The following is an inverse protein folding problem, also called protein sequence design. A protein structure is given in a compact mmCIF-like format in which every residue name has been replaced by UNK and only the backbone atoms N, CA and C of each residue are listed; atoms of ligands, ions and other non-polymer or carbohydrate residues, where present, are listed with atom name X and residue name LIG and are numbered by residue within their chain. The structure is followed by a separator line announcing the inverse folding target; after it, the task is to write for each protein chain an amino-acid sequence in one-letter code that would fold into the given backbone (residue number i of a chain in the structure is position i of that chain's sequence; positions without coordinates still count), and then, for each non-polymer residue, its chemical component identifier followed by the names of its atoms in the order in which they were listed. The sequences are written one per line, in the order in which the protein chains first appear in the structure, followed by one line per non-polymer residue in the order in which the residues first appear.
data_IF_401438544556
#
_entry.id   IF_401438544556
#
_cell.length_a   1.000
_cell.length_b   1.000
_cell.length_c   1.000
_cell.angle_alpha   90.00
_cell.angle_beta   90.00
_cell.angle_gamma   90.00
#
_symmetry.space_group_name_H-M   'P 1'
#
loop_
_entity.id
_entity.type
_entity.pdbx_description
1 polymer ?
#
# COMPACT_ATOMS: atom_id res chain seq x y z
N UNK A 1 13.81 0.84 -10.19
CA UNK A 1 13.61 0.34 -11.61
C UNK A 1 14.79 -0.93 -11.69
N UNK A 2 15.89 -0.46 -11.04
CA UNK A 2 16.99 -1.58 -11.39
C UNK A 2 16.86 -2.87 -10.76
N UNK A 3 16.36 -3.24 -9.42
CA UNK A 3 15.66 -4.77 -9.07
C UNK A 3 14.69 -5.17 -9.98
N UNK A 4 13.31 -4.35 -10.52
CA UNK A 4 12.52 -5.03 -10.99
C UNK A 4 12.82 -5.17 -11.89
N UNK A 5 13.85 -4.49 -12.66
CA UNK A 5 14.55 -5.32 -14.16
C UNK A 5 15.60 -6.29 -14.08
N UNK A 6 16.03 -5.91 -12.96
CA UNK A 6 17.48 -7.26 -12.57
C UNK A 6 16.85 -8.34 -12.36
N UNK A 7 15.77 -8.36 -11.65
CA UNK A 7 14.89 -9.92 -11.40
C UNK A 7 13.89 -10.09 -12.49
N UNK A 8 13.35 -9.23 -13.34
CA UNK A 8 12.47 -10.10 -14.75
C UNK A 8 13.77 -10.84 -15.42
N UNK A 9 14.73 -10.23 -15.43
CA UNK A 9 15.58 -11.06 -16.27
C UNK A 9 16.50 -12.18 -15.70
N UNK A 10 16.70 -12.35 -14.56
CA UNK A 10 17.50 -13.20 -13.84
C UNK A 10 16.11 -14.68 -13.35
N UNK A 11 14.85 -13.74 -13.31
CA UNK A 11 13.82 -14.54 -13.12
C UNK A 11 13.40 -15.51 -14.31
N UNK A 12 12.02 -16.55 -14.31
CA UNK A 12 11.79 -16.95 -15.46
C UNK A 12 10.89 -16.14 -16.68
N UNK A 13 11.57 -15.29 -17.37
CA UNK A 13 11.24 -14.25 -17.88
C UNK A 13 9.60 -14.89 -18.66
N UNK A 14 9.52 -15.40 -19.32
CA UNK A 14 8.33 -16.14 -20.09
C UNK A 14 7.37 -16.21 -18.99
N UNK A 15 7.42 -16.87 -18.00
CA UNK A 15 6.06 -17.38 -17.16
C UNK A 15 5.68 -15.90 -16.80
N UNK A 16 6.84 -15.20 -16.29
CA UNK A 16 6.64 -13.43 -15.71
C UNK A 16 5.51 -13.09 -16.63
N UNK A 17 6.06 -13.07 -17.98
CA UNK A 17 5.29 -12.01 -18.87
C UNK A 17 3.81 -12.96 -19.18
N UNK A 18 3.44 -14.12 -19.31
CA UNK A 18 2.55 -14.79 -19.27
C UNK A 18 1.55 -14.13 -18.12
N UNK A 19 2.59 -14.52 -16.85
CA UNK A 19 1.21 -14.41 -15.47
C UNK A 19 1.00 -12.70 -15.43
N UNK A 20 2.08 -11.97 -15.96
CA UNK A 20 1.40 -9.90 -16.26
C UNK A 20 0.56 -9.63 -17.09
N UNK A 21 0.46 -10.98 -18.52
CA UNK A 21 -0.68 -10.61 -19.65
C UNK A 21 -1.83 -11.09 -19.07
N UNK A 22 -2.19 -12.42 -18.82
CA UNK A 22 -3.14 -13.12 -18.10
C UNK A 22 -3.83 -12.90 -16.86
N UNK A 23 -2.90 -12.48 -15.74
CA UNK A 23 -3.05 -11.59 -14.42
C UNK A 23 -4.08 -10.44 -15.01
N UNK A 24 -3.67 -9.30 -16.02
CA UNK A 24 -4.32 -8.41 -16.25
C UNK A 24 -5.87 -8.54 -16.83
N UNK A 25 -6.18 -9.73 -17.83
CA UNK A 25 -6.94 -10.02 -18.17
C UNK A 25 -8.23 -10.74 -16.60
N UNK A 26 -7.57 -11.22 -16.04
CA UNK A 26 -8.18 -11.68 -15.12
C UNK A 26 -8.20 -10.85 -14.10
N UNK A 27 -7.72 -9.90 -13.62
CA UNK A 27 -8.03 -8.22 -12.96
C UNK A 27 -9.20 -7.70 -13.88
N UNK A 28 -9.30 -7.27 -14.79
CA UNK A 28 -10.67 -6.58 -15.45
C UNK A 28 -11.58 -7.93 -15.58
N UNK A 29 -11.72 -9.28 -16.10
CA UNK A 29 -12.46 -9.63 -15.96
C UNK A 29 -13.56 -9.97 -14.38
N UNK A 30 -12.66 -10.25 -13.55
CA UNK A 30 -12.88 -10.77 -12.19
C UNK A 30 -12.81 -9.42 -11.04
N UNK A 31 -12.64 -8.14 -11.30
CA UNK A 31 -12.78 -6.88 -10.40
C UNK A 31 -13.96 -7.01 -9.69
N UNK A 32 -14.97 -7.20 -10.18
CA UNK A 32 -15.87 -6.49 -9.29
C UNK A 32 -16.79 -7.74 -8.58
N UNK A 33 -16.96 -8.99 -8.54
CA UNK A 33 -17.51 -10.26 -8.31
C UNK A 33 -15.87 -10.64 -7.31
N UNK A 34 -14.18 -10.25 -7.47
CA UNK A 34 -13.43 -10.47 -6.79
C UNK A 34 -13.51 -9.60 -5.46
N UNK A 35 -13.50 -8.34 -5.71
CA UNK A 35 -13.34 -6.95 -4.44
C UNK A 35 -14.46 -7.56 -3.53
N UNK A 36 -16.01 -7.65 -4.16
CA UNK A 36 -17.06 -7.65 -3.52
C UNK A 36 -17.61 -9.72 -2.43
N UNK A 37 -16.74 -9.88 -3.36
CA UNK A 37 -16.66 -11.43 -2.56
C UNK A 37 -16.15 -11.59 -0.70
N UNK A 38 -17.02 -11.74 0.17
CA UNK A 38 -16.41 -11.62 1.41
C UNK A 38 -16.97 -12.99 2.08
N UNK A 39 -17.61 -13.73 2.02
CA UNK A 39 -17.75 -15.12 2.04
C UNK A 39 -18.38 -14.93 4.18
N UNK A 40 -19.23 -14.80 4.11
CA UNK A 40 -19.32 -14.62 5.43
C UNK A 40 -19.57 -16.30 6.21
N UNK A 41 -20.17 -17.37 5.55
CA UNK A 41 -20.33 -19.00 5.94
C UNK A 41 -19.20 -19.36 6.33
N UNK A 42 -18.30 -19.12 5.20
CA UNK A 42 -17.15 -20.14 5.47
C UNK A 42 -16.24 -19.08 6.22
N UNK A 43 -15.67 -19.09 7.13
CA UNK A 43 -14.68 -18.36 7.91
C UNK A 43 -13.49 -18.94 6.98
N UNK A 44 -13.15 -17.85 5.77
CA UNK A 44 -11.61 -18.12 4.84
C UNK A 44 -10.62 -17.23 5.45
N UNK A 45 -10.05 -17.73 6.39
CA UNK A 45 -8.95 -16.70 7.13
C UNK A 45 -8.25 -15.64 6.17
N UNK A 46 -7.78 -16.34 4.68
CA UNK A 46 -7.50 -15.81 3.76
C UNK A 46 -7.88 -14.00 3.69
N UNK A 47 -9.73 -14.29 3.34
CA UNK A 47 -10.03 -13.17 2.80
C UNK A 47 -10.14 -12.04 4.42
N UNK A 48 -10.49 -12.42 5.24
CA UNK A 48 -9.91 -11.79 6.57
C UNK A 48 -8.61 -10.84 6.38
N UNK A 49 -7.47 -11.68 6.44
CA UNK A 49 -6.22 -11.41 6.29
C UNK A 49 -5.80 -10.45 5.38
N UNK A 50 -6.27 -10.21 4.01
CA UNK A 50 -5.90 -10.05 2.75
C UNK A 50 -6.63 -8.67 2.88
N UNK A 51 -8.21 -9.20 2.39
CA UNK A 51 -8.86 -8.67 1.79
C UNK A 51 -9.70 -7.46 2.45
N UNK A 52 -9.96 -7.67 3.61
CA UNK A 52 -10.98 -6.61 4.67
C UNK A 52 -9.72 -6.15 4.91
N UNK A 53 -8.53 -6.48 5.43
CA UNK A 53 -7.57 -5.59 6.44
C UNK A 53 -7.33 -4.59 5.26
N UNK A 54 -6.60 -5.17 3.83
CA UNK A 54 -6.44 -4.09 2.87
C UNK A 54 -7.57 -2.90 2.39
N UNK A 55 -8.90 -3.35 2.90
CA UNK A 55 -9.73 -2.81 2.50
C UNK A 55 -9.67 -1.66 3.70
N UNK A 56 -9.26 -1.56 4.88
CA UNK A 56 -9.81 -1.25 5.93
C UNK A 56 -8.16 -0.33 6.39
N UNK A 57 -7.13 -0.65 5.86
CA UNK A 57 -5.73 -0.06 5.75
C UNK A 57 -6.07 1.26 4.58
N UNK A 58 -6.89 0.73 3.28
CA UNK A 58 -6.82 1.94 2.49
C UNK A 58 -7.51 3.27 3.56
N UNK A 59 -8.94 2.71 3.48
CA UNK A 59 -9.96 3.44 4.39
C UNK A 59 -9.36 4.08 5.31
N UNK A 60 -8.38 3.83 6.63
CA UNK A 60 -7.94 4.29 7.31
C UNK A 60 -6.49 5.47 7.27
N UNK A 61 -5.89 4.78 6.21
CA UNK A 61 -4.77 5.95 5.79
C UNK A 61 -5.04 7.08 4.44
N UNK A 62 -6.40 6.79 3.39
CA UNK A 62 -6.91 7.63 2.52
C UNK A 62 -6.99 9.28 3.16
N UNK A 63 -7.93 9.56 4.06
CA UNK A 63 -7.46 11.25 4.68
C UNK A 63 -6.14 11.66 4.68
N UNK A 64 -5.24 10.75 5.21
CA UNK A 64 -3.68 11.25 4.98
C UNK A 64 -3.17 11.70 3.88
N UNK A 65 -3.47 10.73 3.13
CA UNK A 65 -2.10 10.56 1.56
C UNK A 65 -3.28 11.35 0.82
N UNK A 66 -4.43 11.54 1.39
CA UNK A 66 -5.57 12.65 -0.28
C UNK A 66 -4.88 13.89 0.40
N UNK A 67 -4.65 14.25 1.48
CA UNK A 67 -4.08 16.00 1.60
C UNK A 67 -2.70 15.79 1.33
N UNK A 68 -1.80 14.99 1.47
CA UNK A 68 -0.20 14.89 0.74
C UNK A 68 -0.43 14.99 -0.67
N UNK A 69 -1.03 13.95 -1.25
CA UNK A 69 -1.23 13.64 -2.77
C UNK A 69 -1.94 15.26 -3.23
N UNK A 70 -3.11 15.88 -2.95
CA UNK A 70 -3.48 17.10 -3.12
C UNK A 70 -2.65 17.79 -3.03
N UNK A 71 -1.57 17.84 -2.36
CA UNK A 71 -0.89 19.38 -1.99
C UNK A 71 0.22 18.86 -3.34
N UNK A 72 0.92 18.22 -3.22
CA UNK A 72 1.99 18.11 -4.28
C UNK A 72 1.38 18.03 -5.87
N UNK A 73 0.45 17.69 -6.13
CA UNK A 73 -1.07 17.75 -7.54
C UNK A 73 -1.56 19.10 -7.41
N UNK A 74 -0.88 20.49 -7.15
CA UNK A 74 -1.25 21.68 -7.18
C UNK A 74 -0.70 21.73 -8.68
N UNK A 75 -2.41 22.52 -9.14
CA UNK A 75 -2.23 22.98 -10.47
C UNK A 75 -2.17 21.77 -11.71
N UNK A 76 -2.71 20.49 -11.17
CA UNK A 76 -3.42 19.54 -11.93
C UNK A 76 -4.62 19.59 -12.18
N UNK A 77 -5.16 18.64 -13.20
CA UNK A 77 -6.23 18.63 -13.47
C UNK A 77 -6.79 17.27 -12.63
N UNK A 78 -8.26 17.28 -12.56
CA UNK A 78 -8.82 15.98 -11.35
C UNK A 78 -8.62 14.89 -12.22
N UNK A 79 -8.86 15.08 -13.60
CA UNK A 79 -8.54 13.78 -14.41
C UNK A 79 -6.96 13.35 -14.74
N UNK A 80 -6.18 14.32 -14.87
CA UNK A 80 -4.77 13.89 -14.97
C UNK A 80 -4.21 13.15 -13.09
N UNK A 81 -4.43 13.87 -11.93
CA UNK A 81 -4.94 13.43 -11.20
C UNK A 81 -5.10 11.85 -10.55
N UNK A 82 -6.44 12.01 -11.18
CA UNK A 82 -7.10 10.33 -10.85
C UNK A 82 -6.29 9.84 -11.85
N UNK A 83 -5.95 9.43 -12.89
CA UNK A 83 -5.73 9.19 -14.07
C UNK A 83 -3.95 8.33 -13.29
N UNK A 84 -3.41 9.37 -13.09
CA UNK A 84 -1.82 9.25 -12.23
C UNK A 84 -2.05 8.50 -11.23
N UNK A 85 -3.00 8.39 -9.70
CA UNK A 85 -2.85 7.86 -8.81
C UNK A 85 -3.24 6.77 -8.73
N UNK A 86 -4.35 6.33 -9.63
CA UNK A 86 -5.24 4.99 -9.65
C UNK A 86 -4.07 4.37 -10.97
N UNK A 87 -3.83 4.06 -12.28
CA UNK A 87 -3.32 3.56 -13.51
C UNK A 87 -1.91 3.49 -12.87
N UNK A 88 -0.92 4.36 -12.89
CA UNK A 88 -0.02 4.07 -12.56
C UNK A 88 0.88 2.83 -11.72
N UNK A 89 -0.09 3.38 -10.43
CA UNK A 89 0.94 2.40 -9.65
C UNK A 89 -0.37 0.81 -9.64
N UNK A 90 -1.54 1.01 -10.34
CA UNK A 90 -1.86 -0.27 -10.44
C UNK A 90 -0.99 -1.04 -11.17
N UNK A 91 -0.71 -0.74 -12.38
CA UNK A 91 0.13 -1.08 -13.15
C UNK A 91 2.06 -1.55 -12.85
N UNK A 92 2.34 -0.60 -12.38
CA UNK A 92 3.83 -1.15 -11.69
C UNK A 92 3.36 -2.39 -10.65
N UNK A 93 2.06 -2.19 -9.58
CA UNK A 93 1.81 -3.12 -8.61
C UNK A 93 1.82 -4.40 -9.45
N UNK A 94 0.86 -4.36 -10.32
CA UNK A 94 0.72 -5.80 -11.45
C UNK A 94 2.03 -6.36 -11.65
N UNK A 95 3.16 -5.79 -12.30
CA UNK A 95 4.23 -5.68 -12.86
C UNK A 95 4.98 -6.69 -11.51
N UNK A 96 5.20 -6.03 -9.83
CA UNK A 96 5.76 -6.69 -8.83
C UNK A 96 4.90 -7.74 -8.66
N UNK A 97 3.76 -7.90 -8.50
CA UNK A 97 3.38 -9.43 -8.18
C UNK A 97 3.81 -10.23 -9.76
N UNK A 98 3.42 -10.15 -10.64
CA UNK A 98 4.34 -10.88 -11.48
C UNK A 98 5.51 -11.58 -11.59
N UNK A 99 6.28 -10.72 -11.78
CA UNK A 99 8.04 -10.74 -11.14
C UNK A 99 8.09 -11.76 -9.96
N UNK A 100 7.73 -10.71 -8.85
CA UNK A 100 8.31 -11.68 -7.66
C UNK A 100 7.66 -12.84 -7.18
N UNK A 101 6.22 -12.50 -7.65
CA UNK A 101 5.05 -13.67 -7.00
C UNK A 101 5.64 -15.14 -8.13
N UNK A 102 5.98 -15.03 -9.58
CA UNK A 102 6.68 -15.90 -10.76
C UNK A 102 7.77 -16.72 -9.99
N UNK A 103 8.64 -15.94 -9.58
CA UNK A 103 9.99 -15.95 -8.92
C UNK A 103 10.08 -16.94 -7.75
N UNK A 104 8.96 -16.68 -6.92
CA UNK A 104 8.48 -17.39 -5.88
C UNK A 104 8.15 -18.84 -6.16
N UNK A 105 7.03 -18.95 -7.24
CA UNK A 105 6.13 -19.91 -7.42
C UNK A 105 7.10 -20.98 -8.63
N UNK A 106 8.16 -20.51 -9.02
CA UNK A 106 9.07 -21.11 -9.60
C UNK A 106 10.43 -22.27 -8.96
N UNK A 107 10.38 -21.62 -7.64
CA UNK A 107 11.00 -22.77 -6.20
C UNK A 107 10.53 -24.08 -5.81
N UNK A 108 8.49 -23.76 -6.92
CA UNK A 108 8.16 -24.75 -5.62
C UNK A 108 7.26 -24.76 -4.97
N UNK A 109 6.37 -26.15 -4.84
CA UNK A 109 5.28 -25.60 -3.70
C UNK A 109 5.47 -25.86 -2.05
N UNK A 110 6.79 -26.57 -1.92
CA UNK A 110 7.33 -26.31 -0.70
C UNK A 110 7.85 -24.86 -0.16
N UNK A 111 8.89 -24.40 -1.26
CA UNK A 111 9.11 -23.04 -0.95
C UNK A 111 8.18 -22.34 -0.67
N UNK A 112 6.41 -22.20 -1.19
CA UNK A 112 5.53 -21.44 -1.20
C UNK A 112 5.18 -21.99 -0.17
N UNK A 113 4.80 -23.05 0.79
CA UNK A 113 3.94 -22.83 2.15
C UNK A 113 5.14 -22.13 2.95
N UNK A 114 6.58 -23.05 3.05
CA UNK A 114 7.39 -21.92 3.92
C UNK A 114 7.16 -20.55 3.53
N UNK A 115 7.18 -19.94 2.37
CA UNK A 115 6.86 -18.51 2.24
C UNK A 115 5.47 -17.94 2.83
N UNK A 116 4.47 -18.38 2.91
CA UNK A 116 3.56 -18.37 3.57
C UNK A 116 3.08 -18.19 4.76
N UNK A 117 3.92 -19.26 5.49
CA UNK A 117 4.03 -19.01 6.94
C UNK A 117 5.05 -17.87 8.02
N UNK A 118 6.12 -17.21 6.61
CA UNK A 118 7.16 -16.19 7.00
C UNK A 118 7.29 -15.01 5.84
N UNK A 119 6.20 -14.62 5.56
CA UNK A 119 5.86 -13.58 4.74
C UNK A 119 6.96 -12.07 4.97
N UNK A 120 6.84 -12.00 5.88
CA UNK A 120 8.00 -11.11 5.61
C UNK A 120 9.38 -11.10 5.69
N UNK A 121 9.86 -12.54 5.37
CA UNK A 121 11.29 -12.54 4.74
C UNK A 121 11.15 -13.66 3.23
N UNK A 122 10.29 -13.94 3.24
CA UNK A 122 9.65 -14.49 2.10
C UNK A 122 10.69 -13.84 0.44
N UNK A 123 10.68 -12.49 0.67
CA UNK A 123 11.27 -11.60 -0.39
C UNK A 123 12.33 -11.68 -0.56
N UNK A 124 13.18 -11.60 0.53
CA UNK A 124 14.88 -12.53 0.59
C UNK A 124 14.94 -13.91 0.33
N UNK A 125 14.31 -14.73 0.82
CA UNK A 125 14.19 -16.06 0.80
C UNK A 125 14.30 -16.20 -0.85
N UNK A 126 13.19 -15.76 -1.67
CA UNK A 126 13.18 -15.92 -2.95
C UNK A 126 15.11 -15.43 -3.77
N UNK A 127 15.30 -14.39 -3.02
CA UNK A 127 16.44 -14.31 -3.83
C UNK A 127 17.73 -14.77 -3.78
N UNK A 128 17.13 -15.38 -2.72
CA UNK A 128 18.79 -16.05 -2.03
C UNK A 128 18.89 -17.26 -2.77
N UNK A 129 17.81 -17.74 -3.73
CA UNK A 129 17.71 -18.89 -5.05
C UNK A 129 17.99 -18.28 -6.34
N UNK A 130 18.21 -17.40 -6.15
CA UNK A 130 18.28 -16.88 -8.04
C UNK A 130 19.87 -16.04 -7.99
N UNK A 131 20.95 -15.74 -9.26
CA UNK A 131 22.28 -15.12 -9.15
C UNK A 131 21.25 -13.73 -9.09
N UNK A 132 22.64 -13.29 -8.12
CA UNK A 132 22.67 -12.16 -7.26
C UNK A 132 21.91 -11.45 -6.38
N UNK A 133 21.53 -12.56 -5.88
CA UNK A 133 19.81 -12.38 -4.56
C UNK A 133 20.87 -11.44 -2.94
N UNK A 134 22.19 -11.76 -3.33
CA UNK A 134 22.98 -10.38 -2.35
C UNK A 134 22.61 -9.41 -2.57
N UNK A 135 22.78 -9.07 -3.95
CA UNK A 135 22.84 -7.67 -4.61
C UNK A 135 21.51 -7.29 -4.79
N UNK A 136 20.51 -8.09 -5.29
CA UNK A 136 18.98 -7.79 -4.88
C UNK A 136 18.61 -7.32 -3.31
N UNK A 137 18.78 -8.65 -2.66
CA UNK A 137 18.52 -7.94 -1.11
C UNK A 137 19.23 -6.94 -0.72
N UNK A 138 20.21 -6.17 -0.85
CA UNK A 138 20.97 -4.90 -0.26
C UNK A 138 19.78 -4.25 -0.88
N UNK A 139 19.33 -4.22 -2.37
CA UNK A 139 19.10 -3.06 -2.79
C UNK A 139 17.58 -3.00 -2.47
N UNK A 140 16.99 -3.84 -2.15
CA UNK A 140 15.75 -4.10 -1.63
C UNK A 140 15.71 -3.62 -0.01
N UNK A 141 16.75 -3.39 0.53
CA UNK A 141 16.76 -3.46 1.81
C UNK A 141 17.40 -1.32 1.85
N UNK A 142 17.83 -1.45 1.19
CA UNK A 142 18.10 0.25 0.99
C UNK A 142 16.58 1.23 0.49
N UNK A 143 15.84 0.08 -0.36
CA UNK A 143 14.60 0.94 -0.54
C UNK A 143 13.37 1.28 -0.10
N UNK A 144 13.26 -0.10 1.06
CA UNK A 144 12.78 -0.29 2.45
C UNK A 144 12.98 0.76 3.15
N UNK A 145 14.55 1.45 3.80
CA UNK A 145 14.72 1.95 4.32
C UNK A 145 14.79 3.70 3.60
N UNK A 146 14.71 3.78 2.68
CA UNK A 146 14.16 4.88 1.89
C UNK A 146 12.79 4.99 2.07
N UNK A 147 12.09 4.18 1.70
CA UNK A 147 10.54 4.48 1.59
C UNK A 147 10.11 4.08 3.04
N UNK A 148 10.31 3.81 3.81
CA UNK A 148 9.94 4.11 5.43
C UNK A 148 10.30 5.40 5.90
N UNK A 149 11.48 5.82 5.61
CA UNK A 149 12.07 7.62 5.81
C UNK A 149 10.92 8.31 5.35
N UNK A 150 10.78 8.20 4.02
CA UNK A 150 10.13 9.38 2.92
C UNK A 150 8.37 8.88 3.52
N UNK A 151 7.74 8.12 4.13
CA UNK A 151 6.59 7.88 4.47
C UNK A 151 6.44 8.15 6.07
N UNK A 152 7.09 8.15 6.57
CA UNK A 152 7.43 8.72 8.37
C UNK A 152 7.30 9.93 7.91
N UNK A 153 8.57 10.84 7.10
CA UNK A 153 8.10 12.59 6.78
C UNK A 153 6.79 12.68 6.25
N UNK A 154 6.10 12.23 5.38
CA UNK A 154 4.94 12.78 5.08
C UNK A 154 3.88 12.35 6.38
N UNK A 155 4.15 11.29 6.51
CA UNK A 155 3.20 10.84 8.24
C UNK A 155 3.06 12.45 9.24
N UNK A 156 4.43 12.58 9.30
CA UNK A 156 4.77 14.00 10.58
C UNK A 156 4.32 14.90 10.53
N UNK A 157 4.33 15.76 8.54
CA UNK A 157 3.82 16.37 8.26
C UNK A 157 2.45 16.74 7.64
N UNK A 158 1.44 15.63 7.62
CA UNK A 158 0.48 15.85 7.68
C UNK A 158 -0.25 16.19 9.04
N UNK A 159 0.19 15.13 10.21
CA UNK A 159 -0.46 15.36 11.63
C UNK A 159 -0.25 16.67 11.81
N UNK A 160 1.06 17.22 11.60
CA UNK A 160 1.82 18.66 12.00
C UNK A 160 0.42 19.88 11.38
N UNK A 161 -0.08 19.55 10.14
CA UNK A 161 -0.87 20.18 9.21
C UNK A 161 -2.13 20.32 10.37
N UNK A 162 -2.49 18.77 10.53
CA UNK A 162 -3.98 18.75 10.90
C UNK A 162 -3.60 19.56 12.21
N UNK A 163 -3.05 19.39 13.18
CA UNK A 163 -2.93 19.72 14.70
C UNK A 163 -2.28 21.38 14.55
N UNK A 164 -2.00 21.98 13.30
CA UNK A 164 -1.93 23.82 13.16
C UNK A 164 -2.95 24.18 12.53
N UNK A 165 -4.19 24.21 12.71
CA UNK A 165 -5.68 24.16 12.07
C UNK A 165 -5.73 24.05 10.71
N UNK A 166 -4.89 23.28 10.33
CA UNK A 166 -4.61 23.50 8.28
C UNK A 166 -3.83 24.15 7.80
N UNK A 167 -2.29 24.76 8.79
CA UNK A 167 -1.41 25.53 8.40
C UNK A 167 -0.74 24.22 7.48
N UNK A 168 -0.62 24.92 6.24
CA UNK A 168 0.16 24.23 5.01
C UNK A 168 2.01 24.16 5.60
N UNK A 169 2.30 25.33 6.32
CA UNK A 169 3.81 25.21 6.69
C UNK A 169 3.77 24.85 8.24
N UNK A 170 3.44 23.60 8.90
CA UNK A 170 3.49 23.24 10.66
C UNK A 170 4.97 24.01 10.98
N UNK A 171 5.06 24.45 11.92
CA UNK A 171 6.38 24.32 12.89
C UNK A 171 6.62 23.06 13.20
N UNK A 172 8.25 23.21 13.38
CA UNK A 172 9.10 22.34 13.14
C UNK A 172 8.96 21.54 14.56
N UNK A 173 8.73 22.09 15.85
CA UNK A 173 8.34 21.42 16.75
C UNK A 173 7.05 20.53 16.85
N UNK A 174 5.85 20.76 16.26
CA UNK A 174 4.26 20.29 15.82
C UNK A 174 4.95 18.52 15.34
N UNK A 175 6.36 18.75 13.97
CA UNK A 175 6.56 17.76 13.54
C UNK A 175 7.28 17.00 14.44
N UNK A 176 8.15 17.33 15.00
CA UNK A 176 9.18 16.69 15.90
C UNK A 176 7.90 16.01 17.28
N UNK A 177 7.26 16.39 17.51
CA UNK A 177 5.95 16.02 18.93
C UNK A 177 5.66 14.63 18.12
N UNK A 178 4.88 14.94 16.87
CA UNK A 178 4.45 13.81 15.99
C UNK A 178 5.47 12.31 15.39
N UNK A 179 6.89 13.02 15.23
CA UNK A 179 7.75 12.01 14.92
C UNK A 179 8.15 11.20 16.05
N UNK A 180 7.86 12.12 17.77
CA UNK A 180 8.44 11.07 18.62
C UNK A 180 6.64 10.31 19.31
N UNK A 181 6.10 10.73 18.79
CA UNK A 181 4.86 9.87 19.04
C UNK A 181 4.59 8.62 18.24
N UNK A 182 4.91 9.08 17.40
CA UNK A 182 4.90 8.01 16.27
C UNK A 182 5.99 6.74 16.66
N UNK A 183 7.19 7.17 16.54
CA UNK A 183 7.96 6.00 17.05
C UNK A 183 8.21 5.66 18.26
N UNK A 184 7.53 6.06 19.04
CA UNK A 184 6.51 5.40 20.68
C UNK A 184 5.47 4.65 20.48
N UNK A 185 4.10 4.40 19.43
CA UNK A 185 3.40 4.12 18.71
C UNK A 185 4.02 2.19 17.89
N UNK A 186 5.04 2.99 17.20
CA UNK A 186 5.55 1.80 16.57
C UNK A 186 6.44 0.93 17.72
N UNK A 187 7.41 1.14 18.80
CA UNK A 187 7.40 0.30 19.63
C UNK A 187 6.43 -0.03 20.62
N UNK A 188 5.34 0.64 21.28
CA UNK A 188 4.48 -0.32 21.50
C UNK A 188 3.80 -1.21 20.71
N UNK A 189 3.14 -1.38 19.41
CA UNK A 189 2.86 -1.90 18.98
C UNK A 189 3.84 -3.33 18.63
N UNK A 190 4.85 -3.38 18.57
CA UNK A 190 6.39 -4.04 18.40
C UNK A 190 5.78 -5.41 19.59
N UNK A 191 6.18 -4.63 20.91
CA UNK A 191 5.97 -4.85 22.73
C UNK A 191 4.41 -5.80 22.18
N UNK A 192 3.21 -5.26 21.80
CA UNK A 192 1.79 -5.82 21.62
C UNK A 192 1.71 -7.31 20.93
N UNK A 193 2.85 -7.38 20.26
CA UNK A 193 2.32 -8.63 19.13
C UNK A 193 2.49 -7.84 17.91
N UNK A 194 3.52 -7.01 17.46
CA UNK A 194 4.14 -6.63 16.24
C UNK A 194 2.91 -6.06 14.86
N UNK A 195 3.22 -7.04 14.15
CA UNK A 195 2.36 -6.80 12.77
C UNK A 195 0.76 -7.24 12.93
N UNK A 196 0.55 -7.98 13.42
CA UNK A 196 -0.75 -8.46 14.13
C UNK A 196 -1.57 -7.45 14.31
N UNK A 197 -0.97 -7.02 15.53
CA UNK A 197 -1.56 -6.41 16.71
C UNK A 197 -2.08 -5.18 15.63
N UNK A 198 -1.01 -4.61 15.06
CA UNK A 198 -1.32 -3.26 13.91
C UNK A 198 -2.46 -3.61 12.93
N UNK A 199 -2.39 -4.81 12.59
CA UNK A 199 -3.66 -4.83 11.41
C UNK A 199 -4.89 -4.99 12.24
N UNK A 200 -5.18 -5.66 13.21
CA UNK A 200 -6.69 -5.03 14.15
C UNK A 200 -6.90 -3.76 14.24
N UNK A 201 -5.45 -3.13 14.92
CA UNK A 201 -5.84 -1.98 15.13
C UNK A 201 -6.29 -0.76 14.14
N UNK A 202 -5.71 -1.23 13.01
CA UNK A 202 -5.95 -0.14 11.31
C UNK A 202 -7.75 -0.68 11.28
N UNK A 203 -8.21 -1.98 11.20
CA UNK A 203 -9.39 -2.40 11.01
C UNK A 203 -10.21 -1.40 11.81
N UNK A 204 -10.08 -2.06 13.13
CA UNK A 204 -11.07 -0.66 13.86
C UNK A 204 -10.81 0.64 13.28
N UNK A 205 -9.94 1.06 13.08
CA UNK A 205 -9.66 2.42 13.19
C UNK A 205 -10.45 2.69 11.48
N UNK A 206 -10.50 2.15 10.97
CA UNK A 206 -11.10 2.16 9.51
C UNK A 206 -12.69 2.48 9.87
N UNK A 207 -13.48 2.17 10.74
CA UNK A 207 -14.82 2.56 11.22
C UNK A 207 -15.54 3.56 10.85
N UNK A 208 -14.90 4.46 11.88
CA UNK A 208 -15.05 6.03 12.37
C UNK A 208 -14.48 6.81 10.84
N UNK A 209 -13.43 6.45 10.06
CA UNK A 209 -12.51 7.06 8.77
C UNK A 209 -13.47 6.30 8.04
N UNK A 210 -14.37 5.93 7.86
CA UNK A 210 -15.29 5.66 6.43
C UNK A 210 -16.48 6.63 6.48
N UNK A 211 -16.78 6.52 7.40
CA UNK A 211 -18.15 7.97 7.72
C UNK A 211 -17.31 9.24 7.17
N UNK A 212 -16.25 9.84 7.87
CA UNK A 212 -15.32 10.72 7.35
C UNK A 212 -15.63 11.09 6.19
N UNK A 213 -14.79 9.89 5.19
CA UNK A 213 -14.65 9.70 3.83
C UNK A 213 -16.29 9.79 3.03
N UNK A 214 -17.00 9.46 3.65
CA UNK A 214 -18.30 9.76 2.91
C UNK A 214 -19.17 11.41 2.94
N UNK A 215 -18.58 11.76 4.00
CA UNK A 215 -18.73 13.04 4.70
C UNK A 215 -17.85 14.18 3.36
N UNK A 216 -16.98 13.44 3.34
CA UNK A 216 -15.85 14.33 2.20
C UNK A 216 -16.17 14.43 0.97
N UNK A 217 -17.00 13.01 0.52
CA UNK A 217 -17.58 12.60 -0.91
C UNK A 217 -18.62 13.81 -1.00
N UNK A 218 -19.48 13.69 0.19
CA UNK A 218 -20.75 14.68 -0.32
C UNK A 218 -20.43 16.09 -0.05
N UNK A 219 -19.78 16.67 0.54
CA UNK A 219 -19.13 17.82 0.76
C UNK A 219 -18.38 18.24 -1.21
N UNK A 220 -18.01 17.47 -1.67
CA UNK A 220 -16.97 17.52 -2.54
C UNK A 220 -18.31 17.59 -3.82
N UNK A 221 -18.88 17.04 -3.84
CA UNK A 221 -20.41 17.07 -4.65
C UNK A 221 -21.02 17.80 -4.57
N UNK A 222 -21.48 18.42 -3.47
CA UNK A 222 -22.08 19.70 -2.76
C UNK A 222 -21.76 21.14 -3.54
N UNK A 223 -20.30 21.50 -3.48
CA UNK A 223 -19.23 22.06 -3.92
C UNK A 223 -19.71 22.09 -5.28
N UNK A 224 -18.99 21.21 -6.20
CA UNK A 224 -18.79 20.80 -7.58
C UNK A 224 -20.79 21.48 -8.38
N UNK A 225 -21.55 20.78 -7.37
CA UNK A 225 -22.59 21.33 -8.71
C UNK A 225 -22.97 22.86 -7.88
N UNK A 226 -23.00 23.74 -6.74
CA UNK A 226 -22.78 25.44 -6.70
C UNK A 226 -21.84 26.30 -7.70
N UNK A 227 -20.97 25.45 -8.71
CA UNK A 227 -19.85 25.65 -9.15
C UNK A 227 -20.33 25.59 -10.86
N UNK A 228 -21.56 24.68 -11.04
CA UNK A 228 -22.05 24.65 -12.31
C UNK A 228 -22.98 25.75 -12.28
N UNK A 229 -23.82 25.91 -11.07
CA UNK A 229 -24.85 27.17 -11.28
C UNK A 229 -24.89 28.09 -11.30
N UNK A 230 -23.50 28.89 -11.23
CA UNK A 230 -22.29 30.09 -11.30
C UNK A 230 -22.35 30.36 -12.51
#
# INVERSE_FOLDING_TARGET
TILVVGCFFVGPTSEIMNTFVNGMGDYINYFVSQSLFINPITSNEWVYKWRIFYWAYWISWSPFVGVFIARISKGRTIREFVMGVIIIPSIICMAWFAIFGMMGMNLGLEFVQDAIVYTDTALFKVFANYPGGVLFSVICIFLLFTFFITSANSAVYVLGMFTSRGNLNPKNFNKIIWGVIQALFAVVFIMLGGLDILQRFAIVVSFPFAFVIIGIIVAFMKKKKKEKVK
#
